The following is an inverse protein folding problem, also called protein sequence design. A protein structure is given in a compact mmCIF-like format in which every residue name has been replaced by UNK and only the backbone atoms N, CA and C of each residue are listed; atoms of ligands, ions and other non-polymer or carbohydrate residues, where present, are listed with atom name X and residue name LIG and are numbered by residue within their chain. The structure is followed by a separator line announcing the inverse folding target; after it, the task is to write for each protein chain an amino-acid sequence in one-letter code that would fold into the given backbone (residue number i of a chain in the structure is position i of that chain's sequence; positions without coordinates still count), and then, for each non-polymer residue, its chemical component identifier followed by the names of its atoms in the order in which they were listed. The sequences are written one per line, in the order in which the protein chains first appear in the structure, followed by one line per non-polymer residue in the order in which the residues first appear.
data_IF_404286098990
#
_entry.id   IF_404286098990
#
_cell.length_a   1.000
_cell.length_b   1.000
_cell.length_c   1.000
_cell.angle_alpha   90.00
_cell.angle_beta   90.00
_cell.angle_gamma   90.00
#
_symmetry.space_group_name_H-M   'P 1'
#
loop_
_entity.id
_entity.type
_entity.pdbx_description
1 polymer ?
#
# COMPACT_ATOMS: atom_id res chain seq x y z
N UNK A 1 8.59 -5.08 13.21
CA UNK A 1 9.57 -5.94 14.22
C UNK A 1 10.43 -6.58 13.41
N UNK A 2 11.19 -7.05 13.97
CA UNK A 2 13.00 -7.69 13.56
C UNK A 2 12.61 -8.98 14.34
N UNK A 3 13.11 -10.17 13.65
CA UNK A 3 13.24 -11.33 13.95
C UNK A 3 14.60 -12.09 13.26
N UNK A 4 15.08 -13.06 13.58
CA UNK A 4 16.34 -13.96 13.33
C UNK A 4 15.50 -15.22 12.53
N UNK A 5 15.85 -15.40 11.40
CA UNK A 5 15.18 -16.65 10.77
C UNK A 5 15.43 -17.88 10.76
N UNK A 6 16.41 -18.24 10.86
CA UNK A 6 17.16 -19.11 10.79
C UNK A 6 17.47 -20.63 11.93
N UNK A 7 16.49 -20.25 12.81
CA UNK A 7 16.47 -21.17 13.84
C UNK A 7 15.17 -21.93 14.27
N UNK A 8 14.96 -22.69 14.90
CA UNK A 8 14.17 -23.43 14.96
C UNK A 8 12.73 -22.68 15.76
N UNK A 9 13.64 -21.79 16.64
CA UNK A 9 13.35 -20.75 17.46
C UNK A 9 13.78 -19.65 17.31
N UNK A 10 13.36 -18.37 16.68
CA UNK A 10 13.33 -17.18 16.31
C UNK A 10 13.53 -16.59 17.09
N UNK A 11 14.46 -15.94 17.90
CA UNK A 11 14.10 -14.66 18.72
C UNK A 11 13.91 -13.10 17.99
N UNK A 12 12.44 -12.59 18.58
CA UNK A 12 11.84 -11.18 17.16
C UNK A 12 11.85 -10.53 18.64
N UNK A 13 11.96 -9.01 18.10
CA UNK A 13 11.78 -7.80 18.92
C UNK A 13 10.24 -7.14 18.22
N UNK A 14 8.90 -7.64 19.00
CA UNK A 14 7.81 -6.61 18.24
C UNK A 14 8.07 -5.39 18.49
N UNK A 15 7.91 -4.29 17.38
CA UNK A 15 7.81 -2.65 18.02
C UNK A 15 6.69 -2.10 16.78
N UNK A 16 5.48 -1.74 17.47
CA UNK A 16 4.35 -1.12 17.02
C UNK A 16 3.73 0.12 17.99
N UNK A 17 3.05 0.49 17.04
CA UNK A 17 2.06 1.90 17.72
C UNK A 17 0.86 1.10 17.82
N UNK A 18 0.19 1.47 19.20
CA UNK A 18 -0.93 0.55 19.34
C UNK A 18 -1.51 2.10 19.56
N UNK A 19 -2.69 2.48 18.64
CA UNK A 19 -3.41 3.67 18.39
C UNK A 19 -4.74 3.34 18.08
N UNK A 20 -5.65 3.12 19.38
CA UNK A 20 -7.11 3.19 19.22
C UNK A 20 -7.82 3.95 18.01
N UNK A 21 -7.94 5.17 17.69
CA UNK A 21 -7.83 5.84 16.64
C UNK A 21 -7.55 5.99 15.54
N UNK A 22 -6.64 4.70 15.27
CA UNK A 22 -5.51 5.02 13.84
C UNK A 22 -4.99 6.55 13.42
N UNK A 23 -4.28 7.14 14.65
CA UNK A 23 -3.49 8.48 14.78
C UNK A 23 -2.50 7.77 13.55
N UNK A 24 -1.94 8.84 12.50
CA UNK A 24 -1.31 9.00 11.86
C UNK A 24 0.02 9.29 12.59
N UNK A 25 1.30 8.24 12.40
CA UNK A 25 2.45 7.73 12.63
C UNK A 25 3.30 7.23 11.75
N UNK A 26 4.25 7.81 11.50
CA UNK A 26 4.99 7.41 10.53
C UNK A 26 6.61 6.45 11.28
N UNK A 27 6.51 5.09 11.12
CA UNK A 27 7.33 4.07 11.37
C UNK A 27 8.39 4.07 10.69
N UNK A 28 9.96 4.48 10.83
CA UNK A 28 10.63 4.02 9.85
C UNK A 28 11.17 2.74 10.58
N UNK A 29 12.38 1.90 10.30
CA UNK A 29 13.35 1.17 11.38
C UNK A 29 14.37 0.88 9.77
N UNK A 30 15.45 1.71 10.48
CA UNK A 30 17.00 1.86 9.21
C UNK A 30 17.72 0.49 10.32
N UNK A 31 18.58 -0.08 9.41
CA UNK A 31 19.27 -1.70 9.51
C UNK A 31 20.61 -1.59 9.02
N UNK A 32 21.53 -0.96 9.35
CA UNK A 32 23.06 -0.61 9.57
C UNK A 32 23.93 -1.36 9.29
N UNK A 33 25.33 -1.56 8.50
CA UNK A 33 25.77 -2.73 8.24
C UNK A 33 26.58 -3.55 9.16
N UNK A 34 26.98 -2.82 10.44
CA UNK A 34 27.26 -3.42 11.93
C UNK A 34 26.30 -3.73 12.38
N UNK A 35 25.41 -4.40 12.08
CA UNK A 35 24.33 -5.24 13.01
C UNK A 35 23.69 -4.29 13.77
N UNK A 36 23.83 -2.81 13.92
CA UNK A 36 22.59 -1.81 14.07
C UNK A 36 21.14 -1.88 13.63
N UNK A 37 20.63 -1.09 14.61
CA UNK A 37 19.26 -0.52 13.97
C UNK A 37 18.63 0.32 14.35
N UNK A 38 17.86 1.32 13.77
CA UNK A 38 17.11 1.64 15.01
C UNK A 38 15.51 2.33 14.63
N UNK A 39 15.05 2.51 15.24
CA UNK A 39 13.40 2.62 15.20
C UNK A 39 13.27 4.10 15.76
N UNK A 40 12.25 4.84 14.67
CA UNK A 40 11.78 6.17 14.58
C UNK A 40 10.41 6.35 14.50
N UNK A 41 9.70 7.07 15.33
CA UNK A 41 8.26 7.31 15.56
C UNK A 41 8.25 8.74 15.12
N UNK A 42 7.43 9.09 13.75
CA UNK A 42 7.59 10.73 13.49
C UNK A 42 5.64 10.65 13.11
N UNK A 43 5.71 11.55 14.38
CA UNK A 43 3.94 12.09 14.31
C UNK A 43 3.85 13.46 13.63
N UNK A 44 2.96 13.65 13.05
CA UNK A 44 2.53 15.28 11.97
C UNK A 44 1.97 15.74 13.76
N UNK A 45 2.64 17.15 13.82
CA UNK A 45 2.09 18.17 14.75
C UNK A 45 1.72 19.16 14.35
N UNK A 46 0.53 19.78 14.77
CA UNK A 46 -0.03 20.44 14.09
C UNK A 46 0.59 22.00 14.78
N UNK A 47 0.57 23.30 14.16
CA UNK A 47 1.20 24.16 15.39
C UNK A 47 2.93 23.85 15.20
N UNK A 48 3.97 23.28 15.04
CA UNK A 48 4.92 23.08 14.92
C UNK A 48 6.06 24.34 14.55
N UNK A 49 6.16 24.32 16.04
CA UNK A 49 7.52 25.74 16.72
C UNK A 49 6.97 26.92 17.18
N UNK A 50 5.62 26.93 16.99
CA UNK A 50 4.94 27.80 18.00
C UNK A 50 5.26 27.53 19.64
N UNK A 51 5.47 28.61 20.09
CA UNK A 51 5.30 28.40 21.83
C UNK A 51 4.21 27.51 22.35
N UNK A 52 4.70 27.44 23.71
CA UNK A 52 3.03 26.51 24.41
C UNK A 52 2.19 25.53 23.78
N UNK A 53 3.03 25.28 22.16
CA UNK A 53 2.53 23.97 21.53
C UNK A 53 3.26 22.84 22.21
N UNK A 54 2.19 21.67 23.10
CA UNK A 54 2.58 20.36 23.56
C UNK A 54 1.70 19.21 22.58
N UNK A 55 2.37 18.67 22.26
CA UNK A 55 2.07 17.13 21.81
C UNK A 55 1.77 15.93 22.27
N UNK A 56 0.90 15.80 22.88
CA UNK A 56 0.55 13.99 23.30
C UNK A 56 -0.05 12.98 22.42
N UNK A 57 0.63 11.76 22.11
CA UNK A 57 0.10 11.03 20.87
C UNK A 57 -1.13 10.24 21.86
N UNK A 58 -2.12 9.81 21.10
CA UNK A 58 -3.18 9.25 21.29
C UNK A 58 -2.82 7.84 21.75
N UNK A 59 -1.42 7.23 20.62
CA UNK A 59 -1.22 5.82 20.71
C UNK A 59 -0.09 5.70 21.92
N UNK A 60 0.47 4.54 22.16
CA UNK A 60 1.39 4.21 22.85
C UNK A 60 2.65 3.16 21.69
N UNK A 61 3.78 3.55 21.96
CA UNK A 61 4.62 2.35 21.32
C UNK A 61 4.76 1.50 21.91
N UNK A 62 4.66 0.43 21.81
CA UNK A 62 4.86 -1.12 22.48
C UNK A 62 5.80 -1.75 21.74
N UNK A 63 7.20 -2.35 22.36
CA UNK A 63 7.99 -3.09 22.60
C UNK A 63 8.05 -3.91 23.05
N UNK A 64 8.19 -5.43 22.71
CA UNK A 64 7.99 -6.97 23.37
C UNK A 64 9.48 -7.63 22.70
N UNK A 65 10.07 -8.37 23.44
CA UNK A 65 10.80 -9.41 22.98
C UNK A 65 10.08 -10.61 23.13
N UNK A 66 10.09 -11.44 22.09
CA UNK A 66 9.15 -12.85 21.77
C UNK A 66 10.28 -13.85 21.72
N UNK A 67 10.00 -14.92 21.71
CA UNK A 67 10.42 -16.23 21.14
C UNK A 67 9.55 -16.98 20.00
N UNK A 68 9.76 -16.41 19.02
CA UNK A 68 8.87 -16.27 17.74
C UNK A 68 8.85 -15.62 16.27
N UNK A 69 8.72 -15.63 15.55
CA UNK A 69 8.88 -14.64 13.86
C UNK A 69 7.69 -13.99 13.98
N UNK A 70 7.55 -13.51 12.55
CA UNK A 70 6.88 -12.72 11.91
C UNK A 70 5.28 -12.74 12.19
N UNK A 71 4.86 -13.79 11.90
CA UNK A 71 3.25 -14.27 12.51
C UNK A 71 2.87 -13.79 13.84
N UNK A 72 4.12 -14.87 14.76
CA UNK A 72 3.61 -14.12 16.09
C UNK A 72 3.68 -12.79 16.36
N UNK A 73 3.88 -12.03 15.43
CA UNK A 73 4.19 -10.19 15.70
C UNK A 73 2.87 -10.13 15.11
N UNK A 74 2.95 -10.74 14.24
CA UNK A 74 1.35 -10.31 13.30
C UNK A 74 0.16 -10.85 14.67
N UNK A 75 -0.03 -11.55 15.26
CA UNK A 75 -1.11 -12.40 15.86
C UNK A 75 -1.54 -11.11 16.99
N UNK A 76 0.29 -10.48 17.85
CA UNK A 76 -0.19 -9.69 19.11
C UNK A 76 -0.89 -8.38 18.25
N UNK A 77 -0.34 -8.15 17.27
CA UNK A 77 -1.17 -6.61 16.70
C UNK A 77 -2.61 -6.93 16.51
N UNK A 78 -2.85 -8.38 15.90
CA UNK A 78 -4.25 -8.61 15.39
C UNK A 78 -5.03 -9.03 16.24
N UNK A 79 -4.67 -9.60 18.11
CA UNK A 79 -5.46 -9.18 19.26
C UNK A 79 -5.67 -8.23 20.06
N UNK A 80 -4.63 -6.85 19.49
CA UNK A 80 -4.38 -5.50 19.80
C UNK A 80 -5.40 -4.77 19.11
N UNK A 81 -5.63 -5.06 17.78
CA UNK A 81 -6.55 -4.66 17.07
C UNK A 81 -8.05 -4.71 17.01
N UNK A 82 -8.91 -6.35 17.27
CA UNK A 82 -9.36 -7.00 17.55
C UNK A 82 -9.89 -6.40 18.87
N UNK A 83 -9.19 -6.20 19.90
CA UNK A 83 -9.84 -5.57 21.25
C UNK A 83 -10.07 -4.39 21.49
N UNK A 84 -9.21 -3.03 20.85
CA UNK A 84 -9.05 -2.04 20.92
C UNK A 84 -9.27 -0.75 19.97
N UNK A 85 -8.84 -1.60 18.60
CA UNK A 85 -9.10 -0.12 17.62
C UNK A 85 -10.23 0.13 17.06
N UNK A 86 -10.90 0.90 17.17
CA UNK A 86 -11.87 1.65 17.49
C UNK A 86 -12.27 1.52 15.65
N UNK A 87 -11.84 1.70 14.45
CA UNK A 87 -11.55 1.79 13.04
C UNK A 87 -12.10 -0.26 13.08
N UNK A 88 -11.35 -0.93 13.47
CA UNK A 88 -11.74 -2.49 13.43
C UNK A 88 -13.26 -2.75 13.52
N UNK A 89 -13.69 -3.54 12.00
CA UNK A 89 -14.99 -3.85 11.82
C UNK A 89 -15.25 -5.21 11.73
N UNK A 90 -15.31 -5.99 12.63
CA UNK A 90 -15.18 -7.68 12.53
C UNK A 90 -16.23 -8.32 10.95
N UNK A 91 -16.81 -7.60 10.44
CA UNK A 91 -17.76 -7.93 9.19
C UNK A 91 -17.31 -7.03 7.99
N UNK A 92 -16.17 -6.81 8.38
CA UNK A 92 -16.03 -5.57 7.32
C UNK A 92 -16.28 -4.29 7.29
N UNK A 93 -15.72 -3.54 6.92
CA UNK A 93 -16.42 -2.03 6.35
C UNK A 93 -17.41 -2.09 5.76
N UNK A 94 -18.64 -0.89 6.40
CA UNK A 94 -20.30 -0.97 5.97
C UNK A 94 -19.95 -0.12 4.23
N UNK A 95 -19.49 1.08 4.39
CA UNK A 95 -19.37 1.24 3.14
C UNK A 95 -17.89 1.09 1.86
N UNK A 96 -17.13 -0.67 2.17
CA UNK A 96 -16.65 -1.22 1.01
C UNK A 96 -17.81 -1.46 0.07
N UNK A 97 -18.06 -1.35 -1.54
CA UNK A 97 -18.80 -1.69 -2.49
C UNK A 97 -18.51 -3.16 -2.35
N UNK A 98 -20.00 -4.02 -2.58
CA UNK A 98 -19.75 -5.78 -2.39
C UNK A 98 -18.94 -6.35 -3.76
N UNK A 99 -18.45 -5.68 -4.69
CA UNK A 99 -18.21 -5.96 -5.97
C UNK A 99 -16.58 -6.19 -5.02
N UNK A 100 -15.89 -5.37 -4.66
CA UNK A 100 -14.81 -5.53 -4.23
C UNK A 100 -14.20 -6.32 -3.45
N UNK A 101 -15.54 -6.61 -2.65
CA UNK A 101 -15.34 -8.02 -1.19
C UNK A 101 -15.15 -9.28 -2.12
N UNK A 102 -15.44 -9.17 -3.51
CA UNK A 102 -15.75 -10.51 -3.94
C UNK A 102 -14.33 -10.47 -4.79
N UNK A 103 -13.29 -9.39 -5.20
CA UNK A 103 -12.11 -9.76 -5.71
C UNK A 103 -10.99 -10.44 -4.73
N UNK A 104 -11.23 -11.81 -5.28
CA UNK A 104 -9.72 -12.33 -4.77
C UNK A 104 -8.61 -12.10 -5.10
N UNK A 105 -8.19 -10.99 -6.37
CA UNK A 105 -7.02 -11.16 -6.99
C UNK A 105 -6.71 -9.56 -7.49
N UNK A 106 -5.69 -8.77 -7.12
CA UNK A 106 -5.66 -7.68 -7.80
C UNK A 106 -4.26 -7.66 -8.32
N UNK A 107 -4.76 -7.10 -9.30
CA UNK A 107 -3.25 -6.88 -10.30
C UNK A 107 -2.80 -5.38 -10.42
N UNK A 108 -1.27 -4.95 -10.62
CA UNK A 108 -1.00 -3.81 -10.60
C UNK A 108 0.24 -3.75 -11.56
N UNK A 109 -0.21 -2.60 -12.58
CA UNK A 109 0.12 -2.61 -13.49
C UNK A 109 0.04 -0.69 -13.98
N UNK A 110 1.05 -0.49 -14.81
CA UNK A 110 1.29 0.74 -15.75
C UNK A 110 0.48 1.26 -16.99
N UNK A 111 -0.20 2.08 -16.75
CA UNK A 111 -0.88 1.95 -18.32
C UNK A 111 0.59 2.87 -19.29
N UNK A 112 0.64 1.76 -20.23
CA UNK A 112 1.90 2.51 -21.53
C UNK A 112 2.01 4.27 -21.89
N UNK A 113 2.53 4.40 -22.20
CA UNK A 113 3.19 6.22 -22.54
C UNK A 113 3.51 6.04 -23.57
N UNK A 114 2.96 6.66 -24.55
CA UNK A 114 2.84 7.39 -26.05
C UNK A 114 4.08 7.91 -26.58
N UNK A 115 5.07 8.65 -25.17
CA UNK A 115 5.95 9.15 -25.20
C UNK A 115 6.89 8.95 -24.46
N UNK A 116 7.98 7.54 -24.01
CA UNK A 116 8.36 7.60 -22.48
C UNK A 116 9.57 8.26 -22.28
N UNK A 117 9.63 9.16 -23.18
CA UNK A 117 11.11 10.22 -22.91
C UNK A 117 10.22 11.31 -22.42
N UNK A 118 9.42 11.75 -22.83
CA UNK A 118 8.61 12.89 -22.40
C UNK A 118 7.38 13.01 -20.87
N UNK A 119 7.88 12.26 -20.02
CA UNK A 119 6.81 12.05 -19.01
C UNK A 119 8.11 11.47 -17.95
N UNK A 120 8.38 12.37 -16.79
CA UNK A 120 9.48 12.48 -15.98
C UNK A 120 9.29 11.34 -15.07
N UNK A 121 9.04 10.06 -15.31
CA UNK A 121 9.43 9.03 -14.86
C UNK A 121 10.27 8.90 -13.78
N UNK A 122 10.72 8.70 -12.60
CA UNK A 122 11.97 8.64 -11.99
C UNK A 122 12.60 7.27 -12.42
N UNK A 123 13.82 7.47 -12.93
CA UNK A 123 14.99 6.48 -13.56
C UNK A 123 14.54 5.32 -12.93
N UNK A 124 14.45 4.77 -11.77
CA UNK A 124 14.34 4.04 -10.55
C UNK A 124 12.94 3.45 -11.35
N UNK A 125 11.90 3.78 -11.61
CA UNK A 125 10.95 3.28 -12.10
C UNK A 125 10.34 3.70 -13.63
N UNK A 126 11.98 3.71 -14.20
CA UNK A 126 11.49 3.36 -15.53
C UNK A 126 11.46 2.38 -16.37
N UNK A 127 12.55 1.01 -16.27
CA UNK A 127 12.06 -0.01 -16.29
C UNK A 127 10.82 -0.88 -15.90
N UNK A 128 10.01 -0.41 -15.11
CA UNK A 128 8.70 -0.34 -14.85
C UNK A 128 7.22 0.05 -16.00
N UNK A 129 8.01 1.54 -16.60
CA UNK A 129 6.75 0.76 -17.50
C UNK A 129 7.29 0.29 -18.68
N UNK A 130 6.12 -0.23 -19.33
CA UNK A 130 6.50 -1.28 -20.24
C UNK A 130 6.28 0.11 -21.46
N UNK A 131 7.59 -0.49 -22.76
CA UNK A 131 7.10 0.27 -23.45
C UNK A 131 5.68 0.31 -24.23
N UNK A 132 4.80 1.27 -25.29
CA UNK A 132 3.56 0.80 -25.57
C UNK A 132 3.56 -0.36 -25.72
N UNK A 133 2.93 -1.47 -25.60
CA UNK A 133 2.83 -2.45 -26.66
C UNK A 133 1.03 -2.14 -26.82
N UNK A 134 0.53 -2.25 -28.61
CA UNK A 134 -1.02 -2.28 -28.88
C UNK A 134 -1.61 -2.91 -28.24
N UNK A 135 -1.01 -4.07 -27.35
CA UNK A 135 -1.91 -4.88 -26.90
C UNK A 135 -1.82 -5.16 -25.34
N UNK A 136 -1.57 -3.83 -24.73
CA UNK A 136 -1.09 -3.89 -23.52
C UNK A 136 -2.65 -4.61 -22.27
N UNK A 137 -3.77 -4.28 -22.71
CA UNK A 137 -4.62 -4.80 -22.56
C UNK A 137 -5.09 -6.10 -22.42
N UNK A 138 -4.07 -7.29 -23.19
CA UNK A 138 -4.61 -8.47 -23.86
C UNK A 138 -4.47 -9.18 -22.61
N UNK A 139 -3.15 -8.83 -22.08
CA UNK A 139 -2.37 -9.60 -21.11
C UNK A 139 -3.33 -9.96 -19.53
N UNK A 140 -3.78 -8.69 -19.01
CA UNK A 140 -4.68 -8.69 -17.82
C UNK A 140 -6.16 -9.48 -18.36
N UNK A 141 -6.57 -9.32 -19.72
CA UNK A 141 -7.78 -10.02 -19.75
C UNK A 141 -7.37 -11.64 -20.05
N UNK A 142 -6.52 -11.68 -20.88
CA UNK A 142 -6.08 -13.68 -20.76
C UNK A 142 -5.86 -14.03 -19.11
N UNK A 143 -5.60 -13.15 -18.28
CA UNK A 143 -5.34 -13.36 -16.81
C UNK A 143 -6.48 -14.10 -16.51
N UNK A 144 -7.60 -12.90 -16.73
CA UNK A 144 -9.03 -13.27 -15.63
C UNK A 144 -9.75 -14.02 -16.62
N UNK A 145 -9.83 -14.31 -17.71
CA UNK A 145 -10.70 -15.42 -18.61
C UNK A 145 -9.76 -16.85 -18.08
N UNK A 146 -8.72 -16.77 -18.12
CA UNK A 146 -7.90 -18.43 -17.40
C UNK A 146 -8.27 -18.22 -16.07
N UNK A 147 -8.38 -17.57 -15.41
CA UNK A 147 -8.70 -17.50 -13.99
C UNK A 147 -10.24 -17.57 -13.59
N UNK A 148 -11.10 -17.25 -14.52
CA UNK A 148 -12.66 -17.60 -14.55
C UNK A 148 -12.96 -17.18 -13.19
N UNK A 149 -12.30 -15.48 -12.52
CA UNK A 149 -13.11 -15.14 -11.25
C UNK A 149 -12.59 -13.38 -11.57
N UNK A 150 -13.46 -12.59 -11.10
CA UNK A 150 -13.51 -11.11 -10.80
C UNK A 150 -11.70 -10.97 -10.55
N UNK A 151 -11.08 -10.03 -11.52
CA UNK A 151 -9.81 -9.37 -10.74
C UNK A 151 -10.24 -7.93 -10.82
N UNK A 152 -9.41 -8.01 -9.76
CA UNK A 152 -9.51 -6.09 -10.00
C UNK A 152 -7.86 -5.69 -10.29
N UNK A 153 -7.65 -4.22 -10.99
CA UNK A 153 -6.62 -3.97 -11.87
C UNK A 153 -5.97 -2.07 -11.06
N UNK A 154 -5.31 -2.40 -10.90
CA UNK A 154 -4.71 -1.01 -9.99
C UNK A 154 -4.26 -0.46 -11.28
N UNK A 155 -4.26 0.60 -11.85
CA UNK A 155 -3.34 1.54 -13.13
C UNK A 155 -2.98 1.96 -12.78
N UNK A 156 -1.52 2.22 -12.49
CA UNK A 156 -0.73 3.66 -12.58
C UNK A 156 -0.71 4.08 -13.87
N UNK A 157 -0.49 5.49 -13.65
CA UNK A 157 -0.02 6.31 -14.57
C UNK A 157 -1.43 6.21 -15.94
N UNK A 158 -2.18 6.75 -15.31
CA UNK A 158 -3.56 7.04 -16.11
C UNK A 158 -3.73 8.65 -16.80
N UNK A 159 -3.18 9.19 -16.07
CA UNK A 159 -3.47 10.69 -16.42
C UNK A 159 -2.46 10.92 -17.18
N UNK A 160 -2.79 12.02 -17.93
CA UNK A 160 -1.67 13.03 -18.57
C UNK A 160 -0.91 13.91 -17.45
N UNK A 161 -0.70 14.20 -16.90
CA UNK A 161 -0.13 15.17 -15.81
C UNK A 161 0.87 14.14 -15.99
N UNK A 162 2.04 15.01 -15.29
CA UNK A 162 3.42 13.79 -15.24
C UNK A 162 3.77 13.00 -13.65
N UNK A 163 3.97 11.74 -13.45
CA UNK A 163 3.85 11.18 -12.10
C UNK A 163 4.26 11.85 -11.24
N UNK A 164 3.56 11.80 -10.12
CA UNK A 164 3.47 12.37 -8.92
C UNK A 164 3.61 14.14 -9.05
N UNK A 165 3.64 14.52 -10.15
CA UNK A 165 3.27 15.95 -9.77
C UNK A 165 1.35 16.44 -9.90
N UNK A 166 1.84 17.75 -9.49
CA UNK A 166 0.04 18.56 -9.28
C UNK A 166 -0.73 17.87 -8.31
N UNK A 167 -0.63 16.49 -7.78
CA UNK A 167 -1.83 16.13 -7.11
C UNK A 167 -2.27 17.12 -6.21
N UNK A 168 -3.62 16.66 -5.85
CA UNK A 168 -4.73 15.71 -6.68
C UNK A 168 -5.45 15.76 -8.27
N UNK A 169 -4.86 16.98 -8.84
CA UNK A 169 -5.07 16.93 -10.09
C UNK A 169 -4.43 16.03 -11.18
N UNK A 170 -5.69 15.35 -11.41
CA UNK A 170 -5.58 14.08 -12.20
C UNK A 170 -5.78 13.88 -13.46
N UNK A 171 -6.95 15.14 -13.83
CA UNK A 171 -7.19 14.90 -15.15
C UNK A 171 -6.10 16.16 -16.16
N UNK A 172 -6.37 15.72 -17.22
CA UNK A 172 -7.14 15.05 -18.32
C UNK A 172 -6.99 13.56 -18.07
N UNK A 173 -6.70 12.86 -18.35
CA UNK A 173 -6.84 10.87 -18.50
C UNK A 173 -6.04 10.82 -19.74
N UNK A 174 -5.40 9.76 -20.03
CA UNK A 174 -4.87 9.78 -21.71
C UNK A 174 -6.00 9.19 -21.74
N UNK A 175 -5.55 8.90 -23.10
CA UNK A 175 -6.43 8.54 -24.84
C UNK A 175 -6.27 7.09 -24.57
N UNK A 176 -7.38 6.86 -24.86
CA UNK A 176 -8.23 5.25 -24.57
C UNK A 176 -7.88 4.70 -23.15
N UNK A 177 -7.69 5.47 -22.21
CA UNK A 177 -8.14 4.99 -21.07
C UNK A 177 -9.42 4.70 -20.83
N UNK A 178 -10.61 5.19 -21.12
CA UNK A 178 -11.90 5.09 -20.91
C UNK A 178 -12.88 3.80 -21.58
N UNK A 179 -12.17 3.84 -22.71
CA UNK A 179 -12.03 2.75 -23.55
C UNK A 179 -11.65 1.42 -23.10
N UNK A 180 -10.25 1.32 -22.89
CA UNK A 180 -9.76 0.41 -22.15
C UNK A 180 -10.66 -0.33 -20.73
N UNK A 181 -11.18 0.81 -19.66
CA UNK A 181 -11.73 0.83 -18.65
C UNK A 181 -13.17 -0.40 -19.10
N UNK A 182 -13.84 0.30 -20.20
CA UNK A 182 -15.05 -0.67 -20.86
C UNK A 182 -14.85 -1.86 -20.94
N UNK A 183 -13.39 -2.32 -21.80
CA UNK A 183 -13.10 -3.48 -21.94
C UNK A 183 -12.85 -4.24 -20.83
N UNK A 184 -12.26 -4.27 -20.11
CA UNK A 184 -11.32 -4.51 -18.65
C UNK A 184 -13.41 -4.87 -18.12
N UNK A 185 -14.30 -4.14 -18.17
CA UNK A 185 -15.18 -4.06 -17.30
C UNK A 185 -16.30 -5.58 -17.96
N UNK A 186 -16.03 -5.66 -19.15
CA UNK A 186 -16.77 -6.45 -20.14
C UNK A 186 -16.20 -8.07 -19.86
N UNK A 187 -14.75 -8.43 -19.18
CA UNK A 187 -13.93 -9.21 -19.37
C UNK A 187 -13.77 -9.28 -17.38
N UNK A 188 -14.86 -8.61 -16.59
CA UNK A 188 -15.24 -8.97 -15.05
C UNK A 188 -13.37 -8.63 -14.72
N UNK A 189 -12.86 -7.09 -15.07
CA UNK A 189 -12.30 -7.01 -14.59
C UNK A 189 -12.06 -5.52 -14.18
N UNK A 190 -12.30 -5.37 -12.44
CA UNK A 190 -12.09 -4.14 -11.88
C UNK A 190 -11.36 -2.98 -11.99
N UNK A 191 -11.45 -1.89 -12.72
CA UNK A 191 -9.90 -0.93 -12.35
C UNK A 191 -10.85 0.35 -11.10
#
# INVERSE_FOLDING_TARGET
GIYEPTKEKSNGLYVAVHSPSAERCDMRCDLFRRGEGSFSFEYPSTSMGKAYNSFEPVGKVVMRVLDGDWYDMACIYEEYVKNHAEWYAPIGRYDTPSWFKDIPVWLMDWMPNDNPEAEPVPISLRSLVPPKPDDWKNKPIEFANRLGLPVGYHIYNWHKIPFNNDYPYYFPVKDGFMESIDEFHKNNIYV
#
